data_IF_379722093963
#
_entry.id   IF_379722093963
#
_cell.length_a   1.000
_cell.length_b   1.000
_cell.length_c   1.000
_cell.angle_alpha   90.00
_cell.angle_beta   90.00
_cell.angle_gamma   90.00
#
_symmetry.space_group_name_H-M   'P 1'
#
loop_
_entity.id
_entity.type
_entity.pdbx_description
1 polymer ?
#
# COMPACT_ATOMS: atom_id res chain seq x y z
N UNK A 1 10.24 -27.90 15.88
CA UNK A 1 11.32 -26.41 15.45
C UNK A 1 11.34 -26.79 13.84
N UNK A 2 10.33 -26.16 13.47
CA UNK A 2 10.23 -25.83 11.89
C UNK A 2 11.16 -24.58 11.47
N UNK A 3 12.05 -24.94 10.59
CA UNK A 3 13.18 -24.23 9.85
C UNK A 3 12.89 -23.79 8.73
N UNK A 4 12.52 -22.73 8.58
CA UNK A 4 11.99 -21.14 7.46
C UNK A 4 13.27 -21.40 6.83
N UNK A 5 13.66 -22.15 5.62
CA UNK A 5 14.32 -21.52 4.38
C UNK A 5 14.49 -20.14 4.12
N UNK A 6 15.60 -19.74 4.05
CA UNK A 6 15.54 -18.51 3.42
C UNK A 6 15.34 -18.05 2.12
N UNK A 7 15.05 -18.76 1.18
CA UNK A 7 13.91 -18.64 0.03
C UNK A 7 12.65 -18.76 0.33
N UNK A 8 12.01 -19.67 1.31
CA UNK A 8 10.63 -18.95 1.32
C UNK A 8 10.69 -17.95 1.91
N UNK A 9 11.07 -16.93 3.17
CA UNK A 9 11.58 -15.72 3.67
C UNK A 9 11.20 -14.59 2.51
N UNK A 10 12.49 -14.48 1.40
CA UNK A 10 12.55 -14.08 0.52
C UNK A 10 11.71 -13.70 -0.47
N UNK A 11 10.92 -15.14 -0.56
CA UNK A 11 9.52 -15.11 -1.47
C UNK A 11 8.12 -14.16 -0.93
N UNK A 12 7.81 -14.91 0.61
CA UNK A 12 7.26 -14.34 1.48
C UNK A 12 7.26 -12.78 1.09
N UNK A 13 8.92 -12.24 1.38
CA UNK A 13 8.96 -10.46 1.68
C UNK A 13 8.68 -10.12 0.07
N UNK A 14 9.19 -10.48 -1.08
CA UNK A 14 8.89 -9.85 -2.23
C UNK A 14 7.12 -10.30 -2.75
N UNK A 15 6.32 -11.10 -2.48
CA UNK A 15 5.09 -11.01 -2.83
C UNK A 15 4.10 -10.26 -1.84
N UNK A 16 4.38 -10.05 -0.78
CA UNK A 16 3.66 -9.22 0.41
C UNK A 16 4.08 -7.72 -0.27
N UNK A 17 5.38 -7.43 -0.63
CA UNK A 17 5.87 -5.72 -1.20
C UNK A 17 5.35 -5.65 -2.59
N UNK A 18 4.87 -6.82 -3.49
CA UNK A 18 4.33 -6.61 -4.38
C UNK A 18 2.40 -6.58 -4.94
N UNK A 19 2.23 -7.29 -3.45
CA UNK A 19 0.49 -7.20 -3.60
C UNK A 19 0.18 -5.68 -2.95
N UNK A 20 1.56 -5.19 -1.59
CA UNK A 20 0.61 -3.63 -1.38
C UNK A 20 1.08 -2.39 -2.40
N UNK A 21 2.15 -3.28 -3.78
CA UNK A 21 2.22 -1.77 -4.43
C UNK A 21 0.90 -1.78 -5.43
N UNK A 22 0.28 -2.61 -5.58
CA UNK A 22 -0.74 -3.17 -6.27
C UNK A 22 -2.58 -2.67 -6.12
N UNK A 23 -2.36 -3.15 -4.34
CA UNK A 23 -3.26 -3.05 -3.38
C UNK A 23 -3.64 -1.90 -2.47
N UNK A 24 -4.73 -1.51 -2.57
CA UNK A 24 -4.75 -0.48 -1.27
C UNK A 24 -6.16 -0.72 -0.71
N UNK A 25 -6.42 -0.71 0.62
CA UNK A 25 -7.32 -1.47 1.39
C UNK A 25 -8.28 0.02 0.97
N UNK A 26 -9.84 -0.34 0.89
CA UNK A 26 -11.05 0.37 0.78
C UNK A 26 -10.63 1.85 1.54
N UNK A 27 -10.61 1.72 3.34
CA UNK A 27 -10.40 2.70 4.00
C UNK A 27 -9.30 3.73 3.71
N UNK A 28 -8.35 3.27 3.23
CA UNK A 28 -7.21 4.52 2.52
C UNK A 28 -7.76 4.79 1.18
N UNK A 29 -8.62 4.10 0.48
CA UNK A 29 -9.39 5.01 -0.62
C UNK A 29 -10.09 6.38 -0.16
N UNK A 30 -10.88 5.41 0.90
CA UNK A 30 -11.91 7.04 1.39
C UNK A 30 -11.75 7.70 1.90
N UNK A 31 -10.45 7.39 2.91
CA UNK A 31 -9.80 8.51 3.43
C UNK A 31 -9.29 9.57 2.35
N UNK A 32 -8.25 9.03 1.47
CA UNK A 32 -7.91 9.67 0.22
C UNK A 32 -8.70 10.56 -0.54
N UNK A 33 -10.04 10.21 -0.88
CA UNK A 33 -11.04 11.18 -1.62
C UNK A 33 -11.79 11.31 -0.25
N UNK A 34 -12.02 11.73 0.87
CA UNK A 34 -12.45 13.01 1.25
C UNK A 34 -11.37 13.78 1.76
N UNK A 35 -10.14 13.42 2.04
CA UNK A 35 -8.96 14.31 2.14
C UNK A 35 -8.97 15.27 0.46
N UNK A 36 -9.19 14.66 -0.93
CA UNK A 36 -9.13 15.49 -1.75
C UNK A 36 -10.01 16.44 -2.06
N UNK A 37 -11.42 16.22 -1.45
CA UNK A 37 -12.80 16.93 -1.67
C UNK A 37 -12.20 18.29 -0.93
N UNK A 38 -11.23 18.10 0.32
CA UNK A 38 -11.41 19.14 1.57
C UNK A 38 -10.14 19.92 0.84
N UNK A 39 -9.12 19.56 0.21
CA UNK A 39 -8.29 20.47 -0.34
C UNK A 39 -8.38 21.51 -0.78
N UNK A 40 -7.65 22.79 -1.20
CA UNK A 40 -7.85 23.77 -1.41
C UNK A 40 -6.49 24.14 -2.43
N UNK A 41 -5.37 23.48 -1.92
CA UNK A 41 -4.53 23.61 -2.82
C UNK A 41 -4.30 23.21 -4.21
N UNK A 42 -4.28 23.68 -5.19
CA UNK A 42 -4.69 22.91 -6.59
C UNK A 42 -3.40 21.87 -6.87
N UNK A 43 -1.96 22.61 -6.33
CA UNK A 43 -0.72 21.97 -6.30
C UNK A 43 -0.36 19.86 -5.60
N UNK A 44 -1.32 20.38 -4.48
CA UNK A 44 -1.65 19.46 -3.73
C UNK A 44 -2.77 18.18 -4.25
N UNK A 45 -3.94 18.89 -4.77
CA UNK A 45 -4.80 18.19 -4.96
C UNK A 45 -3.99 16.76 -6.68
N UNK A 46 -3.13 17.97 -7.23
CA UNK A 46 -2.70 16.95 -8.12
C UNK A 46 -1.26 16.03 -8.03
N UNK A 47 -0.87 16.22 -6.74
CA UNK A 47 0.33 15.44 -6.54
C UNK A 47 0.18 14.02 -5.80
#
# INVERSE_FOLDING_TARGET
>A
MTVIQQEDFIQSVADALQYISYYHPVDYIRNLAAAYEREESPAAKDA
#
